data_IF_328245735152
#
_entry.id   IF_328245735152
#
_cell.length_a   1.000
_cell.length_b   1.000
_cell.length_c   1.000
_cell.angle_alpha   90.00
_cell.angle_beta   90.00
_cell.angle_gamma   90.00
#
_symmetry.space_group_name_H-M   'P 1'
#
loop_
_entity.id
_entity.type
_entity.pdbx_description
1 polymer ?
#
# COMPACT_ATOMS: atom_id res chain seq x y z
N UNK A 1 16.21 65.67 -9.66
CA UNK A 1 15.08 65.00 -11.05
C UNK A 1 14.50 63.41 -10.07
N UNK A 2 13.61 63.52 -9.68
CA UNK A 2 12.54 62.47 -8.91
C UNK A 2 12.64 61.65 -10.20
N UNK A 3 12.48 60.03 -9.93
CA UNK A 3 12.51 58.75 -10.94
C UNK A 3 11.39 58.06 -9.75
N UNK A 4 10.18 57.66 -10.11
CA UNK A 4 9.10 57.48 -9.69
C UNK A 4 9.16 55.67 -9.74
N UNK A 5 9.11 54.93 -8.78
CA UNK A 5 7.86 53.56 -8.56
C UNK A 5 8.39 52.68 -9.94
N UNK A 6 8.20 51.52 -9.63
CA UNK A 6 7.79 50.20 -9.82
C UNK A 6 8.70 49.11 -9.38
N UNK A 7 7.93 48.49 -7.95
CA UNK A 7 7.05 47.85 -7.76
C UNK A 7 7.38 46.45 -9.04
N UNK A 8 7.42 45.33 -8.18
CA UNK A 8 6.89 44.05 -8.87
C UNK A 8 7.49 43.27 -7.81
N UNK A 9 6.59 42.59 -7.24
CA UNK A 9 6.29 41.64 -6.46
C UNK A 9 6.09 40.50 -7.25
N UNK A 10 6.81 39.54 -7.60
CA UNK A 10 6.91 38.22 -8.43
C UNK A 10 5.90 37.27 -7.35
N UNK A 11 4.70 37.31 -7.15
CA UNK A 11 4.04 36.39 -6.39
C UNK A 11 3.99 34.87 -7.42
N UNK A 12 4.31 34.00 -7.08
CA UNK A 12 4.62 32.84 -8.34
C UNK A 12 3.66 32.00 -7.46
N UNK A 13 2.46 31.90 -7.44
CA UNK A 13 1.49 30.64 -6.94
C UNK A 13 1.99 29.60 -7.73
N UNK A 14 2.42 28.86 -6.99
CA UNK A 14 3.29 27.80 -7.44
C UNK A 14 1.89 26.73 -7.25
N UNK A 15 0.64 26.34 -8.12
CA UNK A 15 -0.53 25.45 -8.34
C UNK A 15 0.46 24.13 -7.97
N UNK A 16 -0.29 23.74 -6.93
CA UNK A 16 -0.08 22.81 -6.16
C UNK A 16 -0.76 21.21 -7.56
N UNK A 17 0.02 20.75 -8.24
CA UNK A 17 -0.04 19.46 -8.65
C UNK A 17 -0.85 18.35 -8.04
N UNK A 18 -2.05 18.52 -7.62
CA UNK A 18 -2.54 16.69 -6.90
C UNK A 18 -2.29 16.21 -7.99
N UNK A 19 -1.81 14.70 -8.02
CA UNK A 19 -1.34 13.81 -8.19
C UNK A 19 -1.89 13.48 -8.15
N UNK A 20 -2.59 11.85 -9.25
CA UNK A 20 -3.50 11.32 -8.90
C UNK A 20 -3.07 10.11 -8.05
N UNK A 21 -3.46 9.58 -6.55
CA UNK A 21 -3.06 8.43 -6.30
C UNK A 21 -3.79 7.03 -6.79
N UNK A 22 -3.18 7.02 -8.12
CA UNK A 22 -3.30 5.66 -8.37
C UNK A 22 -2.50 4.70 -7.65
N UNK A 23 -3.80 4.01 -6.95
CA UNK A 23 -3.40 2.81 -5.80
C UNK A 23 -2.32 1.57 -7.04
N UNK A 24 -2.38 1.84 -7.97
CA UNK A 24 -1.54 0.41 -8.72
C UNK A 24 -0.22 0.65 -8.33
N UNK A 25 0.57 1.90 -8.07
CA UNK A 25 1.82 2.91 -8.25
C UNK A 25 2.76 2.33 -6.84
N UNK A 26 1.54 2.45 -5.86
CA UNK A 26 1.50 1.96 -4.65
C UNK A 26 2.27 0.46 -3.98
N UNK A 27 2.59 -0.51 -5.03
CA UNK A 27 3.28 -1.59 -4.62
C UNK A 27 4.73 -2.01 -5.62
N UNK A 28 4.98 -1.32 -6.27
CA UNK A 28 6.23 -0.81 -7.39
C UNK A 28 7.54 -0.56 -6.39
N UNK A 29 7.56 -0.55 -5.07
CA UNK A 29 8.85 -0.20 -4.74
C UNK A 29 9.83 -1.05 -4.58
N UNK A 30 11.43 -1.12 -4.68
CA UNK A 30 12.47 -1.68 -4.88
C UNK A 30 12.49 -2.78 -3.41
N UNK A 31 11.93 -2.17 -2.59
CA UNK A 31 11.47 -3.56 -1.38
C UNK A 31 10.62 -3.44 -1.16
N UNK A 32 9.89 -4.72 -0.76
CA UNK A 32 8.67 -5.19 -0.90
C UNK A 32 8.15 -5.30 0.39
N UNK A 33 7.71 -4.20 0.55
CA UNK A 33 6.80 -3.80 1.63
C UNK A 33 5.42 -3.76 1.52
N UNK A 34 5.22 -4.87 2.00
CA UNK A 34 4.19 -5.86 2.52
C UNK A 34 3.32 -5.20 3.72
N UNK A 35 3.86 -4.80 4.47
CA UNK A 35 3.20 -4.06 5.19
C UNK A 35 2.47 -2.47 5.00
N UNK A 36 2.90 -1.71 4.16
CA UNK A 36 2.70 -0.55 3.99
C UNK A 36 1.67 -1.19 2.63
N UNK A 37 1.82 -2.34 2.12
CA UNK A 37 0.90 -2.55 0.76
C UNK A 37 -0.51 -2.50 1.40
N UNK A 38 -0.12 -3.61 2.46
CA UNK A 38 -2.00 -3.78 3.45
C UNK A 38 -2.30 -2.58 3.94
N UNK A 39 -1.50 -1.67 4.19
CA UNK A 39 -2.16 -0.37 5.02
C UNK A 39 -2.94 0.04 4.04
N UNK A 40 -2.44 0.39 2.63
CA UNK A 40 -2.88 1.01 1.41
C UNK A 40 -4.14 0.24 0.97
N UNK A 41 -4.08 -0.51 0.89
CA UNK A 41 -4.84 -1.85 -0.11
C UNK A 41 -5.96 -2.17 0.97
N UNK A 42 -5.49 -2.91 1.85
CA UNK A 42 -6.80 -3.89 2.60
C UNK A 42 -7.28 -3.35 3.74
N UNK A 43 -5.96 -2.43 4.72
CA UNK A 43 -7.18 -2.09 5.85
C UNK A 43 -7.96 -0.70 5.91
N UNK A 44 -8.21 -0.36 4.84
CA UNK A 44 -9.32 0.28 5.34
C UNK A 44 -10.72 -1.09 4.54
N UNK A 45 -11.11 -1.72 4.56
CA UNK A 45 -11.66 -3.51 4.61
C UNK A 45 -11.81 -3.99 5.63
N UNK A 46 -10.19 -4.10 5.64
CA UNK A 46 -9.70 -5.41 7.06
C UNK A 46 -9.01 -4.69 7.95
N UNK A 47 -9.33 -3.76 8.45
CA UNK A 47 -8.63 -3.44 10.06
C UNK A 47 -8.36 -4.70 10.98
N UNK A 48 -8.37 -5.35 10.84
CA UNK A 48 -8.33 -6.81 11.81
C UNK A 48 -7.44 -7.98 10.98
N UNK A 49 -6.41 -8.08 10.48
CA UNK A 49 -6.01 -9.25 10.13
C UNK A 49 -5.96 -10.25 10.75
N UNK A 50 -6.07 -10.43 12.18
CA UNK A 50 -6.16 -11.49 13.07
C UNK A 50 -7.77 -12.26 12.45
N UNK A 51 -8.49 -11.45 12.54
CA UNK A 51 -9.66 -11.71 11.81
C UNK A 51 -10.29 -12.06 10.42
N UNK A 52 -9.11 -11.33 9.47
CA UNK A 52 -8.98 -11.74 8.29
C UNK A 52 -8.63 -13.12 7.69
N UNK A 53 -7.76 -13.03 8.66
CA UNK A 53 -6.95 -14.55 8.73
C UNK A 53 -7.51 -16.05 9.17
N UNK A 54 -8.39 -15.70 10.15
CA UNK A 54 -9.44 -16.41 10.54
C UNK A 54 -9.98 -17.76 10.22
N UNK A 55 -10.17 -17.49 8.72
CA UNK A 55 -10.67 -18.72 7.80
C UNK A 55 -9.40 -20.00 7.53
N UNK A 56 -8.04 -19.12 7.36
CA UNK A 56 -7.15 -19.82 7.01
C UNK A 56 -6.09 -20.26 8.13
N UNK A 57 -6.79 -20.19 9.70
CA UNK A 57 -6.32 -20.65 10.69
C UNK A 57 -5.77 -22.30 10.63
N UNK A 58 -6.82 -22.90 10.56
CA UNK A 58 -6.90 -24.34 10.46
C UNK A 58 -5.76 -25.23 9.16
N UNK A 59 -5.54 -24.51 8.17
CA UNK A 59 -4.71 -24.99 6.64
C UNK A 59 -3.38 -25.34 7.59
N UNK A 60 -3.46 -25.88 6.07
CA UNK A 60 -1.87 -26.13 6.88
C UNK A 60 -1.31 -25.07 5.79
N UNK A 61 0.24 -24.49 6.15
CA UNK A 61 0.51 -23.52 5.78
C UNK A 61 0.63 -23.67 4.06
N UNK A 62 0.79 -24.61 3.42
CA UNK A 62 1.27 -24.46 1.67
C UNK A 62 -0.27 -24.32 1.39
N UNK A 63 -1.47 -24.74 2.10
CA UNK A 63 -3.08 -24.84 1.73
C UNK A 63 -3.25 -23.36 1.98
N UNK A 64 -3.07 -22.80 2.84
CA UNK A 64 -3.02 -21.08 2.77
C UNK A 64 -2.45 -20.05 2.07
N UNK A 65 -1.20 -20.67 1.67
CA UNK A 65 -0.28 -20.09 0.71
C UNK A 65 -0.92 -19.66 -0.52
N UNK A 66 -1.33 -21.20 -0.58
CA UNK A 66 -2.44 -21.63 -2.23
C UNK A 66 -3.81 -20.49 -2.26
N UNK A 67 -4.48 -21.07 -1.21
CA UNK A 67 -5.66 -20.15 -1.17
C UNK A 67 -5.34 -18.68 -1.38
N UNK A 68 -4.90 -18.22 -0.98
CA UNK A 68 -4.44 -16.56 -0.27
C UNK A 68 -4.26 -16.11 -2.10
N UNK A 69 -2.84 -17.15 -2.46
CA UNK A 69 -2.65 -16.25 -3.87
C UNK A 69 -3.67 -16.66 -4.79
N UNK A 70 -4.27 -17.72 -4.95
CA UNK A 70 -5.83 -17.59 -5.80
C UNK A 70 -6.54 -16.39 -5.47
N UNK A 71 -7.06 -16.38 -4.05
CA UNK A 71 -7.57 -15.06 -3.07
C UNK A 71 -7.23 -13.67 -4.03
N UNK A 72 -5.48 -13.16 -3.67
CA UNK A 72 -5.33 -12.39 -4.26
C UNK A 72 -5.09 -11.86 -5.83
N UNK A 73 -4.99 -13.28 -6.46
CA UNK A 73 -5.04 -12.24 -8.32
C UNK A 73 -6.49 -12.17 -8.29
N UNK A 74 -7.68 -12.41 -7.92
CA UNK A 74 -9.10 -11.67 -7.99
C UNK A 74 -9.33 -10.32 -7.58
N UNK A 75 -8.23 -10.04 -6.35
CA UNK A 75 -8.68 -8.49 -5.15
C UNK A 75 -7.34 -7.89 -5.39
N UNK A 76 -6.34 -8.13 -4.98
CA UNK A 76 -4.86 -6.93 -4.93
C UNK A 76 -3.87 -7.99 -4.25
N UNK A 77 -2.57 -7.78 -4.59
CA UNK A 77 -1.94 -6.55 -5.73
C UNK A 77 -2.06 -7.41 -7.05
N UNK A 78 -1.85 -7.16 -7.85
CA UNK A 78 -1.87 -7.71 -9.28
C UNK A 78 -0.27 -8.50 -9.32
N UNK A 79 1.08 -7.75 -8.71
CA UNK A 79 1.93 -7.87 -9.19
C UNK A 79 2.40 -9.51 -8.32
N UNK A 80 3.29 -10.57 -8.93
CA UNK A 80 3.24 -11.56 -8.53
C UNK A 80 4.27 -11.46 -7.32
N UNK A 81 5.15 -10.74 -7.23
CA UNK A 81 6.47 -10.30 -6.40
C UNK A 81 5.33 -10.18 -4.95
N UNK A 82 4.94 -9.16 -5.30
CA UNK A 82 4.28 -8.26 -4.10
C UNK A 82 2.99 -9.24 -3.66
N UNK A 83 2.36 -10.23 -4.06
CA UNK A 83 1.80 -11.10 -3.94
C UNK A 83 2.30 -12.07 -3.06
N UNK A 84 3.03 -12.49 -3.81
CA UNK A 84 4.34 -13.38 -2.67
C UNK A 84 4.83 -12.69 -0.91
N UNK A 85 5.25 -11.61 -1.18
CA UNK A 85 5.25 -10.96 -0.19
C UNK A 85 4.54 -10.96 0.62
N UNK A 86 3.08 -10.47 0.23
CA UNK A 86 1.89 -10.02 1.06
C UNK A 86 1.09 -11.25 1.75
N UNK A 87 1.32 -12.73 1.33
CA UNK A 87 1.58 -13.89 1.66
C UNK A 87 2.29 -14.17 2.67
N UNK A 88 3.33 -13.94 2.62
CA UNK A 88 4.35 -14.43 3.52
C UNK A 88 4.17 -13.62 5.24
N UNK A 89 4.30 -12.39 4.53
CA UNK A 89 3.70 -11.08 5.64
C UNK A 89 2.58 -11.72 6.63
N UNK A 90 1.30 -12.24 5.86
CA UNK A 90 -0.05 -12.73 6.39
C UNK A 90 0.23 -13.80 7.19
N UNK A 91 0.97 -14.97 6.65
CA UNK A 91 1.54 -16.22 7.38
C UNK A 91 2.05 -15.76 8.65
N UNK A 92 3.00 -15.09 8.69
CA UNK A 92 3.49 -14.39 9.67
C UNK A 92 2.93 -13.48 11.06
N UNK A 93 2.89 -14.36 11.70
CA UNK A 93 1.22 -13.52 12.55
C UNK A 93 2.84 -12.17 13.58
N UNK A 94 3.57 -13.04 13.71
CA UNK A 94 5.09 -11.94 14.83
C UNK A 94 5.45 -10.83 13.86
N UNK A 95 5.60 -10.53 12.41
CA UNK A 95 5.72 -9.24 11.52
C UNK A 95 4.50 -8.43 11.69
N UNK A 96 3.35 -8.59 12.28
CA UNK A 96 1.97 -8.40 12.32
C UNK A 96 2.62 -7.11 13.35
N UNK A 97 2.92 -7.41 14.57
CA UNK A 97 2.86 -6.42 15.81
C UNK A 97 4.08 -5.31 16.13
N UNK A 98 4.42 -4.64 14.81
CA UNK A 98 5.13 -3.51 14.86
C UNK A 98 4.60 -2.43 15.00
N UNK A 99 4.59 -1.82 16.60
CA UNK A 99 3.66 -0.49 16.73
C UNK A 99 4.97 0.28 17.32
#
# INVERSE_FOLDING_TARGET
MLKHLMLSAALVMSLGTARPLDAAEACAAPDLDAEGCFDRSCSFCHRDVTRLMAPYADLAPEEARAELDRFLTRHHPPEAEMRAALIDWLLMPEDQASE
#
